data_IF_444823097047
#
_entry.id   IF_444823097047
#
_cell.length_a   1.000
_cell.length_b   1.000
_cell.length_c   1.000
_cell.angle_alpha   90.00
_cell.angle_beta   90.00
_cell.angle_gamma   90.00
#
_symmetry.space_group_name_H-M   'P 1'
#
loop_
_entity.id
_entity.type
_entity.pdbx_description
1 polymer ?
#
# COMPACT_ATOMS: atom_id res chain seq x y z
N UNK A 1 4.77 10.76 -9.49
CA UNK A 1 3.41 11.01 -9.04
C UNK A 1 3.02 10.09 -7.87
N UNK A 2 2.04 10.66 -7.05
CA UNK A 2 1.49 10.09 -5.89
C UNK A 2 0.35 8.61 -5.82
N UNK A 3 0.15 7.81 -5.51
CA UNK A 3 -0.88 7.08 -5.43
C UNK A 3 -1.05 6.62 -4.91
N UNK A 4 -2.96 6.66 -3.82
CA UNK A 4 -3.35 6.37 -2.82
C UNK A 4 -4.06 5.10 -3.01
N UNK A 5 -3.26 3.64 -2.41
CA UNK A 5 -3.47 2.33 -2.77
C UNK A 5 -4.00 2.07 -0.99
N UNK A 6 -5.31 1.04 -1.23
CA UNK A 6 -5.49 0.17 -0.37
C UNK A 6 -4.68 -0.91 -0.14
N UNK A 7 -4.36 -1.14 0.99
CA UNK A 7 -3.79 -2.47 1.55
C UNK A 7 -4.69 -3.46 2.58
N UNK A 8 -5.03 -4.61 2.35
CA UNK A 8 -5.75 -5.29 3.61
C UNK A 8 -5.03 -5.06 4.83
N UNK A 9 -5.90 -5.00 5.67
CA UNK A 9 -5.05 -5.15 7.40
C UNK A 9 -4.51 -6.22 7.74
N UNK A 10 -4.92 -7.78 6.68
CA UNK A 10 -3.69 -8.83 6.86
C UNK A 10 -2.28 -8.66 6.39
N UNK A 11 -2.09 -7.73 5.62
CA UNK A 11 -1.00 -7.53 4.59
C UNK A 11 -0.15 -6.40 5.22
N UNK A 12 -0.87 -5.31 5.63
CA UNK A 12 -0.68 -4.24 6.85
C UNK A 12 0.98 -4.45 7.57
N UNK A 13 0.55 -5.15 8.24
CA UNK A 13 1.86 -4.99 9.54
C UNK A 13 2.97 -5.99 8.89
N UNK A 14 3.24 -6.87 7.57
CA UNK A 14 4.51 -7.10 7.35
C UNK A 14 5.13 -6.13 6.22
N UNK A 15 4.16 -5.02 5.64
CA UNK A 15 4.77 -4.11 5.09
C UNK A 15 5.46 -3.03 6.35
N UNK A 16 4.60 -2.88 6.97
CA UNK A 16 4.75 -2.15 8.53
C UNK A 16 6.25 -2.34 9.14
N UNK A 17 6.58 -3.82 9.26
CA UNK A 17 7.92 -3.90 9.67
C UNK A 17 8.84 -4.73 8.50
N UNK A 18 8.52 -4.41 7.64
CA UNK A 18 9.63 -4.07 5.85
C UNK A 18 9.97 -6.19 5.86
N UNK A 19 9.20 -6.71 6.75
CA UNK A 19 9.74 -8.24 6.24
C UNK A 19 8.99 -8.64 4.93
N UNK A 20 7.85 -7.78 4.25
CA UNK A 20 7.68 -7.88 2.62
C UNK A 20 7.68 -6.38 2.25
N UNK A 21 8.99 -6.19 1.36
CA UNK A 21 9.71 -5.00 1.12
C UNK A 21 8.80 -4.66 -0.52
N UNK A 22 8.06 -5.20 -0.88
CA UNK A 22 7.25 -5.41 -2.20
C UNK A 22 5.69 -5.65 -2.53
N UNK A 23 5.12 -4.70 -3.23
CA UNK A 23 4.45 -5.29 -3.67
C UNK A 23 3.64 -5.83 -5.08
N UNK A 24 2.77 -6.50 -5.23
CA UNK A 24 2.35 -6.90 -6.84
C UNK A 24 1.12 -6.52 -6.86
N UNK A 25 0.98 -5.69 -8.38
CA UNK A 25 -0.31 -5.29 -8.52
C UNK A 25 -0.53 -5.53 -9.90
N UNK A 26 -1.58 -4.64 -10.61
CA UNK A 26 -2.32 -5.13 -12.33
C UNK A 26 -1.10 -3.51 -12.19
N UNK A 27 -0.32 -3.16 -13.71
CA UNK A 27 -0.31 -1.69 -13.81
C UNK A 27 -1.10 -1.26 -14.23
N UNK A 28 -2.55 -0.58 -13.76
CA UNK A 28 -3.44 -0.06 -14.58
C UNK A 28 -3.22 1.78 -14.33
N UNK A 29 -2.55 2.15 -13.22
CA UNK A 29 -1.77 3.17 -13.00
C UNK A 29 -0.86 3.73 -13.78
N UNK A 30 -0.19 2.86 -14.62
CA UNK A 30 1.44 3.47 -15.13
C UNK A 30 2.17 4.04 -14.26
N UNK A 31 2.52 3.17 -12.83
CA UNK A 31 3.12 3.39 -12.37
C UNK A 31 4.87 3.14 -12.67
N UNK A 32 5.06 4.00 -12.20
CA UNK A 32 6.60 4.45 -12.70
C UNK A 32 7.90 4.48 -11.48
N UNK A 33 9.24 4.14 -11.87
CA UNK A 33 10.29 4.17 -10.72
C UNK A 33 10.55 5.41 -10.31
N UNK A 34 10.19 6.07 -9.10
CA UNK A 34 10.31 7.19 -8.73
C UNK A 34 9.24 7.62 -7.73
N UNK A 35 8.02 7.53 -8.60
CA UNK A 35 6.84 7.04 -7.40
C UNK A 35 6.67 7.30 -6.46
N UNK A 36 5.58 7.86 -5.37
CA UNK A 36 5.24 7.53 -4.24
C UNK A 36 4.11 7.01 -4.35
N UNK A 37 4.20 5.79 -3.34
CA UNK A 37 2.70 5.25 -3.21
C UNK A 37 2.40 5.68 -1.56
N UNK A 38 1.27 5.31 -1.66
CA UNK A 38 0.68 5.66 0.25
C UNK A 38 -0.37 4.31 0.15
N UNK A 39 0.02 3.20 0.89
CA UNK A 39 -0.41 1.97 1.38
C UNK A 39 -1.31 2.47 2.35
N UNK A 40 -2.76 2.44 2.65
CA UNK A 40 -3.58 3.07 3.56
C UNK A 40 -3.92 1.46 4.41
N UNK A 41 -4.43 0.99 5.14
CA UNK A 41 -4.86 -0.09 5.89
C UNK A 41 -6.33 0.20 6.05
N UNK A 42 -6.63 -1.22 5.11
CA UNK A 42 -8.47 -1.40 4.74
C UNK A 42 -8.83 -2.70 5.52
N UNK A 43 -9.76 -2.58 6.26
CA UNK A 43 -10.42 -3.99 7.06
C UNK A 43 -11.78 -4.18 6.44
N UNK A 44 -11.49 -4.93 5.71
CA UNK A 44 -12.81 -5.91 4.52
C UNK A 44 -14.08 -6.31 6.05
N UNK A 45 -13.84 -6.64 7.21
CA UNK A 45 -14.67 -7.04 7.89
C UNK A 45 -16.23 -6.01 8.77
N UNK A 46 -15.00 -4.86 8.28
CA UNK A 46 -16.11 -3.54 8.86
C UNK A 46 -16.07 -2.79 7.67
N UNK A 47 -15.58 -2.81 6.39
CA UNK A 47 -15.62 -2.00 5.30
C UNK A 47 -14.93 -0.09 5.33
N UNK A 48 -14.13 -0.66 6.22
CA UNK A 48 -13.54 0.89 6.72
C UNK A 48 -11.97 1.22 6.71
N UNK A 49 -11.80 2.17 6.26
CA UNK A 49 -9.95 2.39 6.93
C UNK A 49 -10.11 2.55 8.42
N UNK A 50 -8.59 2.15 8.59
CA UNK A 50 -8.47 2.24 10.41
C UNK A 50 -7.70 3.49 10.23
N UNK A 51 -7.55 4.21 9.26
CA UNK A 51 -6.66 5.71 9.89
C UNK A 51 -4.93 5.28 9.30
N UNK A 52 -4.59 3.96 9.86
CA UNK A 52 -3.00 3.55 9.14
C UNK A 52 -2.48 3.92 8.06
N UNK A 53 -1.52 4.13 7.38
CA UNK A 53 -0.94 4.55 6.19
C UNK A 53 0.53 4.08 6.33
N UNK A 54 1.42 3.83 5.57
CA UNK A 54 2.37 3.59 5.01
C UNK A 54 2.78 4.12 3.58
N UNK A 55 3.56 5.06 3.76
CA UNK A 55 4.30 5.22 1.94
C UNK A 55 5.79 4.86 2.24
N UNK A 56 5.59 4.28 0.19
CA UNK A 56 6.89 4.01 0.03
C UNK A 56 7.19 4.67 -1.38
N UNK A 57 8.58 4.43 -1.67
CA UNK A 57 8.77 4.81 -2.94
C UNK A 57 9.14 3.81 -4.10
N UNK A 58 8.85 3.60 -5.26
CA UNK A 58 9.31 2.85 -6.29
C UNK A 58 10.79 2.90 -6.73
N UNK A 59 11.17 1.35 -6.53
CA UNK A 59 12.65 1.63 -7.35
C UNK A 59 13.22 0.73 -7.61
#
# INVERSE_FOLDING_TARGET
MEHNLKINKEFFPYVLDRTKPFEIRKNDRDFCIGDIIFLNEWDDKILQFTGRSISGKIT
#
